data_IF_697053817891
#
_entry.id   IF_697053817891
#
_cell.length_a   1.000
_cell.length_b   1.000
_cell.length_c   1.000
_cell.angle_alpha   90.00
_cell.angle_beta   90.00
_cell.angle_gamma   90.00
#
_symmetry.space_group_name_H-M   'P 1'
#
loop_
_entity.id
_entity.type
_entity.pdbx_description
1 polymer ?
#
# COMPACT_ATOMS: atom_id res chain seq x y z
N UNK A 1 4.45 71.15 23.66
CA UNK A 1 3.36 71.42 24.43
C UNK A 1 2.16 70.26 24.48
N UNK A 2 2.04 69.24 25.91
CA UNK A 2 1.95 69.27 26.85
C UNK A 2 0.98 67.92 27.50
N UNK A 3 1.63 66.94 28.03
CA UNK A 3 0.93 65.88 29.16
C UNK A 3 -0.04 65.21 28.57
N UNK A 4 -0.28 63.71 28.72
CA UNK A 4 0.05 62.65 29.84
C UNK A 4 -0.94 62.94 30.91
N UNK A 5 -1.48 61.37 31.01
CA UNK A 5 -2.26 60.98 32.54
C UNK A 5 -2.54 59.24 32.15
N UNK A 6 -2.17 57.89 31.99
CA UNK A 6 -1.69 57.71 33.29
C UNK A 6 -3.87 57.20 33.60
N UNK A 7 -3.78 55.69 33.81
CA UNK A 7 -3.02 54.40 34.04
C UNK A 7 -4.74 53.68 34.28
N UNK A 8 -4.09 52.54 35.41
CA UNK A 8 -4.70 51.45 36.41
C UNK A 8 -6.15 50.69 35.88
N UNK A 9 -6.17 49.28 35.84
CA UNK A 9 -5.53 48.33 36.30
C UNK A 9 -5.94 46.54 36.23
N UNK A 10 -5.33 45.97 36.11
CA UNK A 10 -5.69 44.28 35.97
C UNK A 10 -6.46 43.73 36.27
N UNK A 11 -6.52 42.37 36.00
CA UNK A 11 -6.88 41.13 36.55
C UNK A 11 -6.80 40.23 35.38
N UNK A 12 -5.62 38.94 36.37
CA UNK A 12 -5.30 37.59 36.45
C UNK A 12 -6.46 36.70 36.19
N UNK A 13 -6.47 35.95 35.40
CA UNK A 13 -7.11 34.38 35.67
C UNK A 13 -6.25 33.36 34.95
N UNK A 14 -5.50 32.42 36.31
CA UNK A 14 -5.12 31.44 35.49
C UNK A 14 -6.80 30.49 35.01
N UNK A 15 -5.79 29.69 34.36
CA UNK A 15 -7.23 28.71 33.88
C UNK A 15 -6.16 27.83 33.04
N UNK A 16 -5.07 26.44 34.02
CA UNK A 16 -5.06 25.34 33.18
C UNK A 16 -6.03 24.26 32.91
N UNK A 17 -6.16 23.65 31.61
CA UNK A 17 -7.04 23.04 31.33
C UNK A 17 -6.03 22.15 30.36
N UNK A 18 -5.97 20.66 30.67
CA UNK A 18 -5.02 19.71 30.24
C UNK A 18 -5.38 19.69 28.64
N UNK A 19 -4.83 18.83 28.26
CA UNK A 19 -5.16 18.42 26.24
C UNK A 19 -5.00 16.68 26.61
N UNK A 20 -6.52 16.38 26.54
CA UNK A 20 -6.27 15.44 26.35
C UNK A 20 -6.46 15.18 24.81
N UNK A 21 -5.70 13.52 24.53
CA UNK A 21 -5.72 13.10 23.28
C UNK A 21 -6.88 12.89 22.20
N UNK A 22 -6.70 12.89 20.72
CA UNK A 22 -7.56 12.83 20.53
C UNK A 22 -8.52 11.61 19.70
N UNK A 23 -9.98 11.58 19.83
CA UNK A 23 -10.72 10.20 19.82
C UNK A 23 -10.82 8.96 18.77
N UNK A 24 -11.04 8.45 19.03
CA UNK A 24 -11.10 6.99 18.30
C UNK A 24 -12.16 7.39 17.48
N UNK A 25 -11.41 6.28 16.09
CA UNK A 25 -11.83 6.80 14.39
C UNK A 25 -13.47 5.68 14.94
N UNK A 26 -14.22 6.39 15.21
CA UNK A 26 -15.71 5.47 14.99
C UNK A 26 -16.93 6.44 13.76
N UNK A 27 -16.78 5.93 12.72
CA UNK A 27 -17.23 5.47 11.45
C UNK A 27 -18.91 4.49 12.07
N UNK A 28 -20.33 5.42 11.58
CA UNK A 28 -21.23 4.82 12.15
C UNK A 28 -21.62 3.23 11.57
N UNK A 29 -22.49 2.26 12.06
CA UNK A 29 -22.39 1.18 11.44
C UNK A 29 -23.91 0.70 10.87
N UNK A 30 -23.33 -0.15 9.65
CA UNK A 30 -24.60 -0.61 8.93
C UNK A 30 -25.16 -1.57 10.12
N UNK A 31 -27.01 -1.62 9.61
CA UNK A 31 -28.07 -2.09 10.46
C UNK A 31 -27.66 -3.73 10.14
N UNK A 32 -27.47 -4.33 11.22
CA UNK A 32 -27.93 -6.01 11.24
C UNK A 32 -28.70 -6.25 10.54
N UNK A 33 -29.58 -7.45 9.96
CA UNK A 33 -30.49 -7.69 9.63
C UNK A 33 -30.55 -10.00 10.35
N UNK A 34 -30.89 -9.99 11.14
CA UNK A 34 -31.30 -10.89 12.23
C UNK A 34 -32.63 -11.95 11.58
N UNK A 35 -32.35 -13.38 11.20
CA UNK A 35 -33.23 -14.26 11.15
C UNK A 35 -33.89 -14.45 9.97
N UNK A 36 -34.24 -15.52 9.63
CA UNK A 36 -35.52 -16.35 9.70
C UNK A 36 -34.39 -17.84 9.21
N UNK A 37 -34.55 -18.74 10.51
CA UNK A 37 -34.44 -20.08 10.87
C UNK A 37 -35.64 -20.77 9.97
N UNK A 38 -35.11 -21.75 9.50
CA UNK A 38 -36.10 -23.04 9.46
C UNK A 38 -34.89 -24.46 9.08
N UNK A 39 -36.17 -25.31 9.54
CA UNK A 39 -35.80 -26.39 10.37
C UNK A 39 -35.02 -27.72 9.63
N UNK A 40 -34.51 -28.64 9.86
CA UNK A 40 -34.25 -30.13 9.71
C UNK A 40 -34.43 -30.35 8.63
N UNK A 41 -33.10 -31.54 8.08
CA UNK A 41 -33.07 -32.66 7.93
C UNK A 41 -31.98 -33.52 8.06
N UNK A 42 -31.67 -34.56 8.14
CA UNK A 42 -30.54 -35.27 8.65
C UNK A 42 -29.85 -35.86 7.03
N UNK A 43 -28.64 -35.83 6.98
CA UNK A 43 -27.87 -36.98 6.08
C UNK A 43 -26.70 -37.19 6.86
N UNK A 44 -26.62 -38.63 6.72
CA UNK A 44 -25.31 -39.28 7.45
C UNK A 44 -24.28 -39.45 6.74
N UNK A 45 -22.92 -39.18 6.98
CA UNK A 45 -21.55 -39.28 6.73
C UNK A 45 -21.40 -40.54 6.05
N UNK A 46 -21.15 -40.87 4.75
CA UNK A 46 -20.30 -42.26 4.19
C UNK A 46 -19.23 -42.25 4.12
N UNK A 47 -18.53 -43.40 4.75
CA UNK A 47 -17.15 -43.81 5.23
C UNK A 47 -16.49 -43.45 4.04
N UNK A 48 -15.66 -43.75 3.62
CA UNK A 48 -14.32 -44.31 2.50
C UNK A 48 -13.48 -45.04 2.89
N UNK A 49 -13.39 -46.47 1.91
CA UNK A 49 -12.29 -47.88 2.88
C UNK A 49 -11.08 -47.47 2.29
N UNK A 50 -10.23 -47.47 3.30
CA UNK A 50 -8.85 -48.00 3.58
C UNK A 50 -8.43 -49.12 2.86
N UNK A 51 -6.93 -48.98 1.65
CA UNK A 51 -6.62 -50.38 1.60
C UNK A 51 -5.02 -50.15 0.77
N UNK A 52 -4.68 -51.07 0.94
CA UNK A 52 -3.09 -50.84 1.58
C UNK A 52 -2.11 -51.29 0.21
N UNK A 53 -0.58 -51.43 0.29
CA UNK A 53 0.17 -50.92 -1.25
C UNK A 53 0.76 -52.32 -1.54
N UNK A 54 1.32 -52.57 -2.72
CA UNK A 54 1.55 -52.92 -3.75
C UNK A 54 3.32 -52.78 -4.19
N UNK A 55 3.92 -53.81 -4.02
CA UNK A 55 5.43 -53.43 -4.17
C UNK A 55 6.00 -53.92 -6.05
N UNK A 56 6.98 -53.20 -6.15
CA UNK A 56 7.97 -54.16 -7.34
C UNK A 56 8.03 -54.10 -8.22
N UNK A 57 8.04 -53.91 -9.51
CA UNK A 57 9.83 -54.10 -10.14
C UNK A 57 10.07 -53.25 -11.11
N UNK A 58 11.35 -53.23 -11.60
CA UNK A 58 11.87 -52.57 -12.25
C UNK A 58 11.70 -53.18 -13.68
N UNK A 59 12.24 -52.86 -15.22
CA UNK A 59 13.89 -52.76 -15.62
C UNK A 59 14.17 -51.54 -16.15
N UNK A 60 15.14 -51.66 -16.80
CA UNK A 60 16.07 -50.74 -17.65
C UNK A 60 16.91 -49.17 -17.84
N UNK A 61 18.15 -49.49 -17.72
CA UNK A 61 18.72 -47.96 -17.45
C UNK A 61 18.70 -48.35 -18.57
N UNK A 62 18.89 -46.57 -18.79
CA UNK A 62 19.65 -46.14 -20.14
C UNK A 62 20.42 -44.48 -19.87
N UNK A 63 21.31 -44.78 -19.21
CA UNK A 63 22.56 -43.86 -18.87
C UNK A 63 22.44 -42.76 -19.58
N UNK A 64 21.84 -41.46 -19.60
CA UNK A 64 22.17 -39.89 -20.11
C UNK A 64 23.45 -39.09 -19.26
N UNK A 65 24.22 -38.86 -19.75
CA UNK A 65 25.33 -38.02 -19.05
C UNK A 65 24.53 -37.10 -18.56
N UNK A 66 25.01 -36.28 -17.68
CA UNK A 66 24.92 -35.24 -16.83
C UNK A 66 25.19 -33.82 -17.80
N UNK A 67 23.91 -33.00 -18.37
CA UNK A 67 24.45 -31.61 -19.06
C UNK A 67 24.87 -30.63 -17.81
N UNK A 68 25.81 -30.35 -18.24
CA UNK A 68 25.99 -28.89 -17.14
C UNK A 68 25.34 -28.40 -16.77
N UNK A 69 24.81 -28.25 -15.91
CA UNK A 69 24.09 -27.15 -15.10
C UNK A 69 24.37 -25.94 -15.49
N UNK A 70 23.46 -25.13 -15.94
CA UNK A 70 23.29 -24.06 -16.84
C UNK A 70 22.91 -22.88 -15.23
N UNK A 71 24.59 -22.74 -14.91
CA UNK A 71 24.45 -21.35 -13.50
C UNK A 71 23.11 -20.63 -13.72
N UNK A 72 22.01 -20.39 -13.23
CA UNK A 72 21.29 -19.99 -13.29
C UNK A 72 21.83 -18.51 -12.65
N UNK A 73 21.83 -17.18 -13.06
CA UNK A 73 22.61 -16.17 -12.52
C UNK A 73 21.89 -15.65 -11.06
N UNK A 74 22.78 -15.84 -10.23
CA UNK A 74 22.77 -14.87 -8.70
C UNK A 74 22.90 -14.16 -8.96
N UNK A 75 21.19 -13.34 -8.43
CA UNK A 75 21.28 -11.83 -8.44
C UNK A 75 22.51 -11.02 -8.26
N UNK A 76 23.62 -10.59 -8.47
CA UNK A 76 24.64 -9.86 -7.94
C UNK A 76 23.46 -8.47 -7.13
N UNK A 77 24.16 -8.24 -5.76
CA UNK A 77 23.48 -6.86 -5.54
C UNK A 77 23.29 -5.78 -6.54
N UNK A 78 22.12 -5.38 -6.93
CA UNK A 78 21.73 -4.35 -7.74
C UNK A 78 22.85 -3.00 -7.27
N UNK A 79 24.14 -2.81 -7.49
CA UNK A 79 24.32 -1.49 -7.83
C UNK A 79 23.48 -0.49 -7.93
N UNK A 80 23.43 1.18 -7.45
CA UNK A 80 22.89 1.74 -7.61
C UNK A 80 22.97 2.46 -9.14
N UNK A 81 22.35 1.81 -10.05
CA UNK A 81 22.55 2.87 -11.50
C UNK A 81 21.82 4.05 -10.71
N UNK A 82 21.92 5.04 -11.64
CA UNK A 82 21.97 6.37 -11.91
C UNK A 82 19.72 6.21 -12.36
N UNK A 83 19.22 6.48 -11.39
CA UNK A 83 17.48 6.48 -11.58
C UNK A 83 17.19 7.15 -13.22
N UNK A 84 16.94 6.24 -13.53
CA UNK A 84 16.32 6.31 -15.13
C UNK A 84 15.04 7.43 -14.92
N UNK A 85 14.78 8.85 -15.81
CA UNK A 85 13.40 8.75 -15.52
C UNK A 85 12.45 8.08 -16.20
N UNK A 86 11.16 8.16 -15.54
CA UNK A 86 10.18 7.38 -16.24
C UNK A 86 9.77 8.08 -17.21
N UNK A 87 9.38 7.51 -17.98
CA UNK A 87 8.49 8.31 -19.77
C UNK A 87 7.13 8.12 -19.35
N UNK A 88 6.32 8.88 -20.07
CA UNK A 88 4.46 8.55 -20.23
C UNK A 88 4.42 7.22 -20.44
N UNK A 89 4.95 6.70 -20.79
CA UNK A 89 4.54 4.87 -21.23
C UNK A 89 5.12 4.29 -20.15
N UNK A 90 6.12 4.52 -19.19
CA UNK A 90 6.06 3.73 -18.62
C UNK A 90 5.51 4.26 -17.40
N UNK A 91 4.62 5.38 -17.18
CA UNK A 91 3.35 5.30 -16.35
C UNK A 91 2.36 4.99 -16.41
N UNK A 92 2.13 4.90 -17.94
CA UNK A 92 0.75 4.59 -18.75
C UNK A 92 0.35 3.11 -18.16
N UNK A 93 1.71 2.19 -17.78
CA UNK A 93 1.38 0.73 -17.47
C UNK A 93 0.86 0.43 -15.86
N UNK A 94 1.21 1.47 -15.33
CA UNK A 94 0.89 1.38 -13.89
C UNK A 94 -0.48 1.86 -13.22
N UNK A 95 -1.16 1.99 -14.46
CA UNK A 95 -2.96 2.35 -13.79
C UNK A 95 -3.49 1.04 -14.67
N UNK A 96 -3.41 -0.06 -15.58
CA UNK A 96 -4.08 -0.98 -15.96
C UNK A 96 -3.09 -2.27 -14.97
N UNK A 97 -1.85 -1.73 -14.77
CA UNK A 97 -1.18 -3.28 -14.68
C UNK A 97 -1.33 -4.05 -13.03
N UNK A 98 -1.68 -3.03 -12.16
CA UNK A 98 -2.34 -3.68 -10.93
C UNK A 98 -3.35 -2.85 -10.38
N UNK A 99 -3.97 -3.34 -9.37
CA UNK A 99 -5.41 -2.08 -9.00
C UNK A 99 -6.02 -3.03 -7.11
N UNK A 100 -6.35 -1.97 -6.92
CA UNK A 100 -6.55 -2.71 -5.59
C UNK A 100 -8.03 -4.00 -5.59
N UNK A 101 -7.78 -4.86 -5.30
CA UNK A 101 -9.27 -5.60 -5.07
C UNK A 101 -10.19 -5.70 -4.08
N UNK A 102 -10.25 -4.78 -2.93
CA UNK A 102 -11.31 -4.66 -2.14
C UNK A 102 -11.28 -3.26 -1.52
N UNK A 103 -12.28 -2.90 -0.75
CA UNK A 103 -12.30 -1.47 0.09
C UNK A 103 -10.77 -1.41 0.87
N UNK A 104 -10.49 -0.35 1.13
CA UNK A 104 -9.68 0.06 2.52
C UNK A 104 -8.14 0.00 2.44
N UNK A 105 -7.83 -0.89 1.12
CA UNK A 105 -5.99 -0.48 0.65
C UNK A 105 -5.94 0.67 -0.44
N UNK A 106 -6.85 1.70 -0.69
CA UNK A 106 -6.17 2.29 -1.80
C UNK A 106 -5.30 3.27 -1.16
N UNK A 107 -5.31 3.75 -0.15
CA UNK A 107 -3.65 4.68 -0.16
C UNK A 107 -3.13 3.83 0.24
N UNK A 108 -2.96 2.67 0.33
CA UNK A 108 -1.30 1.91 0.07
C UNK A 108 -0.79 1.91 -1.45
N UNK A 109 -2.21 1.45 -2.47
CA UNK A 109 -2.13 1.22 -3.65
C UNK A 109 -1.71 2.46 -4.27
N UNK A 110 -2.38 3.32 -4.29
CA UNK A 110 -2.11 5.04 -4.55
C UNK A 110 -1.15 5.23 -4.54
N UNK A 111 -0.07 5.23 -3.29
CA UNK A 111 1.17 5.49 -2.52
C UNK A 111 2.53 4.78 -3.49
N UNK A 112 2.00 3.22 -3.69
CA UNK A 112 2.88 2.44 -4.37
C UNK A 112 2.83 2.69 -6.04
N UNK A 113 1.96 3.31 -6.70
CA UNK A 113 1.68 3.40 -7.98
C UNK A 113 2.19 5.14 -8.13
N UNK A 114 2.36 5.91 -7.75
CA UNK A 114 2.97 7.17 -7.29
C UNK A 114 4.21 6.93 -7.33
N UNK A 115 4.91 5.97 -6.21
CA UNK A 115 6.09 5.73 -6.14
C UNK A 115 6.50 5.30 -7.24
N UNK A 116 6.45 4.25 -7.96
CA UNK A 116 6.79 3.70 -8.73
C UNK A 116 6.82 4.58 -10.59
N UNK A 117 5.73 5.31 -10.72
CA UNK A 117 5.34 6.52 -11.47
C UNK A 117 6.59 7.65 -11.77
N UNK A 118 7.19 8.06 -10.20
CA UNK A 118 8.45 8.84 -9.87
C UNK A 118 9.92 8.07 -9.89
N UNK A 119 9.76 7.37 -9.78
CA UNK A 119 11.19 6.46 -9.59
C UNK A 119 11.27 4.99 -10.23
N UNK A 120 10.66 4.36 -10.52
CA UNK A 120 10.52 3.07 -11.16
C UNK A 120 10.52 1.89 -9.91
N UNK A 121 10.02 0.85 -10.55
CA UNK A 121 9.50 -0.13 -9.61
C UNK A 121 10.28 -1.19 -8.95
N UNK A 122 12.04 -0.97 -9.37
CA UNK A 122 12.99 -1.38 -8.42
C UNK A 122 13.97 -0.20 -7.85
N UNK A 123 13.57 1.09 -7.56
CA UNK A 123 13.96 2.30 -7.01
C UNK A 123 13.12 2.60 -6.54
N UNK A 124 12.10 2.37 -5.83
CA UNK A 124 11.35 3.08 -4.85
C UNK A 124 12.36 3.07 -3.35
N UNK A 125 12.38 2.39 -2.83
CA UNK A 125 13.37 1.73 -2.08
C UNK A 125 14.97 2.31 -2.19
N UNK A 126 15.33 2.50 -1.27
CA UNK A 126 16.86 2.44 -1.43
C UNK A 126 17.69 1.59 -1.60
N UNK A 127 17.64 0.58 -1.26
CA UNK A 127 17.93 -1.38 -1.73
C UNK A 127 16.90 -2.29 -1.21
N UNK A 128 16.81 -3.10 -2.58
CA UNK A 128 15.50 -4.51 -1.92
C UNK A 128 17.18 -5.06 -2.36
N UNK A 129 17.29 -5.90 -1.13
CA UNK A 129 18.60 -7.20 -1.39
C UNK A 129 17.90 -8.77 -1.38
N UNK A 130 17.82 -9.43 -1.88
CA UNK A 130 17.80 -11.02 -1.59
C UNK A 130 18.49 -11.13 -0.26
N UNK A 131 17.92 -12.12 0.91
CA UNK A 131 18.88 -12.54 1.95
C UNK A 131 18.12 -13.41 2.40
N UNK A 132 18.48 -14.76 2.45
CA UNK A 132 18.06 -15.96 2.43
C UNK A 132 16.67 -16.21 1.84
N UNK A 133 15.58 -16.77 3.09
CA UNK A 133 14.15 -16.88 2.23
C UNK A 133 13.08 -15.66 3.06
N UNK A 134 14.11 -14.25 2.08
CA UNK A 134 13.12 -12.92 2.03
C UNK A 134 14.24 -11.99 1.57
N UNK A 135 13.21 -11.23 2.07
CA UNK A 135 14.38 -9.73 1.31
C UNK A 135 14.82 -8.84 2.74
N UNK A 136 16.17 -7.86 2.51
CA UNK A 136 16.40 -6.67 3.29
C UNK A 136 15.97 -5.43 2.24
N UNK A 137 14.99 -4.55 3.26
CA UNK A 137 14.86 -3.71 2.54
C UNK A 137 15.04 -2.44 3.26
N UNK A 138 16.11 -1.54 2.78
CA UNK A 138 16.17 0.10 3.15
C UNK A 138 15.71 0.64 2.47
N UNK A 139 14.63 1.65 3.32
CA UNK A 139 13.68 2.80 2.69
C UNK A 139 14.61 3.91 2.15
N UNK A 140 14.04 5.06 2.14
CA UNK A 140 14.75 6.54 1.49
C UNK A 140 14.81 7.11 2.44
N UNK A 141 14.29 7.07 3.27
CA UNK A 141 14.18 8.13 5.02
C UNK A 141 15.56 6.80 6.22
N UNK A 142 15.76 6.05 5.18
CA UNK A 142 17.16 5.31 6.47
C UNK A 142 16.11 4.27 7.10
N UNK A 143 15.00 3.91 7.07
CA UNK A 143 14.48 3.07 8.36
C UNK A 143 14.68 1.69 7.13
N UNK A 144 15.04 0.68 8.03
CA UNK A 144 15.29 -0.88 7.50
C UNK A 144 14.17 -1.98 8.13
N UNK A 145 13.79 -2.83 7.13
CA UNK A 145 12.64 -3.94 7.46
C UNK A 145 13.39 -5.42 6.45
N UNK A 146 12.72 -6.28 7.27
CA UNK A 146 13.13 -7.57 6.69
C UNK A 146 11.72 -8.05 6.47
N UNK A 147 11.61 -8.64 4.89
CA UNK A 147 10.02 -9.15 4.78
C UNK A 147 10.57 -10.80 4.14
N UNK A 148 10.02 -11.79 4.48
CA UNK A 148 10.25 -12.88 4.61
C UNK A 148 9.44 -13.30 3.19
N UNK A 149 9.72 -14.69 3.29
CA UNK A 149 8.74 -15.64 2.46
C UNK A 149 7.17 -15.71 2.11
N UNK A 150 7.51 -16.01 3.96
CA UNK A 150 5.86 -15.86 4.44
C UNK A 150 5.28 -14.93 4.46
N UNK A 151 5.72 -13.69 5.01
CA UNK A 151 5.48 -12.34 5.15
C UNK A 151 4.95 -11.92 4.19
N UNK A 152 5.60 -12.21 2.22
CA UNK A 152 5.01 -11.81 1.12
C UNK A 152 3.83 -12.76 1.09
N UNK A 153 4.19 -13.48 1.06
CA UNK A 153 2.85 -15.07 0.71
C UNK A 153 1.52 -13.87 1.54
N UNK A 154 1.97 -13.74 2.71
CA UNK A 154 0.21 -13.51 3.95
C UNK A 154 0.02 -11.96 3.33
N UNK A 155 1.18 -11.07 2.60
CA UNK A 155 0.50 -9.41 2.21
C UNK A 155 0.28 -9.86 1.13
N UNK A 156 0.91 -10.71 -0.17
CA UNK A 156 -0.29 -11.10 -1.45
C UNK A 156 -1.13 -11.55 -1.20
N UNK A 157 -1.97 -12.13 -0.25
CA UNK A 157 -3.18 -12.34 -0.21
C UNK A 157 -3.90 -11.22 0.74
N UNK A 158 -3.28 -10.78 1.41
CA UNK A 158 -4.02 -9.50 2.52
C UNK A 158 -3.65 -8.27 2.07
N UNK A 159 -2.99 -8.05 1.16
CA UNK A 159 -2.90 -6.58 0.29
C UNK A 159 -4.34 -6.20 -0.40
N UNK A 160 -4.86 -7.39 -0.73
CA UNK A 160 -5.68 -7.37 -1.97
C UNK A 160 -5.36 -6.90 -3.50
N UNK A 161 -3.95 -6.84 -3.62
CA UNK A 161 -3.28 -6.12 -4.88
C UNK A 161 -3.70 -7.53 -6.05
N UNK A 162 -4.17 -6.87 -6.80
CA UNK A 162 -4.54 -7.83 -8.45
C UNK A 162 -4.25 -7.31 -9.77
N UNK A 163 -3.98 -7.97 -10.41
CA UNK A 163 -3.24 -7.37 -11.95
C UNK A 163 -2.82 -8.45 -12.66
N UNK A 164 -2.90 -7.39 -14.42
CA UNK A 164 -2.89 -8.05 -15.36
C UNK A 164 -0.88 -8.34 -15.59
N UNK A 165 -0.46 -7.66 -15.38
CA UNK A 165 0.76 -7.69 -15.15
C UNK A 165 1.43 -7.99 -14.22
N UNK A 166 1.89 -9.75 -14.02
CA UNK A 166 2.09 -10.57 -12.87
C UNK A 166 3.41 -10.00 -12.42
N UNK A 167 4.26 -8.66 -13.08
CA UNK A 167 5.78 -8.79 -12.49
C UNK A 167 5.20 -7.33 -11.33
N UNK A 168 4.98 -6.36 -11.90
CA UNK A 168 3.83 -5.33 -10.89
C UNK A 168 3.36 -5.64 -9.98
N UNK A 169 2.36 -6.90 -10.00
CA UNK A 169 1.76 -7.17 -8.79
C UNK A 169 2.82 -7.75 -8.26
N UNK A 170 3.76 -8.56 -8.08
CA UNK A 170 4.56 -8.69 -7.55
C UNK A 170 5.34 -7.52 -6.48
N UNK A 171 6.30 -6.96 -7.42
CA UNK A 171 6.69 -5.30 -7.19
C UNK A 171 6.04 -4.89 -6.08
N UNK A 172 4.84 -4.48 -6.16
CA UNK A 172 3.92 -3.62 -5.49
C UNK A 172 3.38 -4.67 -4.11
N UNK A 173 3.28 -6.46 -4.43
CA UNK A 173 3.19 -6.62 -2.95
C UNK A 173 4.18 -6.96 -2.16
N UNK A 174 5.39 -6.41 -2.83
CA UNK A 174 6.56 -6.73 -1.93
C UNK A 174 6.93 -5.37 -1.36
N UNK A 175 6.40 -3.96 -2.27
CA UNK A 175 6.24 -2.83 -1.48
C UNK A 175 5.10 -2.57 -0.04
N UNK A 176 3.95 -3.39 -0.39
CA UNK A 176 3.09 -3.17 0.48
C UNK A 176 3.60 -4.05 1.44
N UNK A 177 4.62 -5.08 1.52
CA UNK A 177 4.79 -6.28 2.94
C UNK A 177 5.74 -5.31 3.53
N UNK A 178 6.63 -3.99 2.52
CA UNK A 178 7.68 -3.43 3.59
C UNK A 178 6.87 -2.34 4.31
N UNK A 179 5.87 -1.67 3.86
CA UNK A 179 4.69 -1.22 4.55
C UNK A 179 4.48 -1.44 5.90
N UNK A 180 3.90 -2.52 5.71
CA UNK A 180 3.28 -3.58 6.39
C UNK A 180 4.30 -4.02 7.91
N UNK A 181 5.88 -4.06 7.70
CA UNK A 181 6.29 -4.69 8.49
C UNK A 181 6.93 -3.23 9.45
N UNK A 182 6.63 -2.08 8.38
CA UNK A 182 7.40 -0.82 8.80
C UNK A 182 6.38 -0.52 9.98
N UNK A 183 4.97 -0.18 9.59
CA UNK A 183 3.86 -0.09 10.32
C UNK A 183 3.99 -1.27 11.59
N UNK A 184 4.07 -2.32 11.52
CA UNK A 184 4.91 -3.18 12.65
C UNK A 184 5.55 -3.02 13.31
N UNK A 185 6.93 -2.81 13.21
CA UNK A 185 7.91 -2.02 13.80
C UNK A 185 7.10 -0.50 14.55
N UNK A 186 6.42 0.44 13.42
CA UNK A 186 6.52 1.86 14.44
C UNK A 186 5.28 1.70 15.42
N UNK A 187 4.55 0.84 15.30
CA UNK A 187 3.35 0.51 15.70
C UNK A 187 2.04 1.61 15.20
N UNK A 188 1.26 1.38 13.89
CA UNK A 188 0.64 1.80 13.30
C UNK A 188 -0.90 1.64 14.18
N UNK A 189 -1.60 2.83 14.17
CA UNK A 189 -2.75 3.33 15.01
C UNK A 189 -2.20 3.35 16.79
N UNK A 190 -1.37 3.38 16.82
CA UNK A 190 -1.16 3.46 18.41
C UNK A 190 -0.60 2.29 19.08
N UNK A 191 -0.45 1.20 18.03
CA UNK A 191 -0.57 -0.44 18.66
C UNK A 191 0.72 -0.59 18.70
N UNK A 192 1.30 -0.71 20.01
CA UNK A 192 2.81 -1.37 20.32
C UNK A 192 2.81 -3.01 20.08
N UNK A 193 3.20 -3.95 19.42
CA UNK A 193 3.93 -5.22 19.33
C UNK A 193 2.94 -5.99 18.63
N UNK A 194 2.09 -5.42 17.14
CA UNK A 194 1.05 -6.48 16.55
C UNK A 194 2.14 -7.15 15.62
N UNK A 195 1.06 -8.01 14.96
CA UNK A 195 1.92 -9.39 14.39
C UNK A 195 1.52 -8.75 12.98
N UNK A 196 2.98 -9.16 12.18
CA UNK A 196 2.48 -8.83 10.94
C UNK A 196 1.42 -8.97 9.98
N UNK A 197 -0.10 -9.89 10.50
CA UNK A 197 -1.47 -9.48 9.53
C UNK A 197 -2.46 -8.31 10.03
N UNK A 198 -2.05 -8.08 11.60
CA UNK A 198 -2.56 -7.53 12.19
C UNK A 198 -1.77 -5.78 11.41
N UNK A 199 -0.58 -5.49 11.39
CA UNK A 199 -0.30 -4.60 10.52
C UNK A 199 -0.91 -4.51 8.92
N UNK A 200 -0.47 -5.55 8.13
CA UNK A 200 -1.70 -5.76 7.15
C UNK A 200 -3.53 -5.28 7.11
N UNK A 201 -3.72 -5.52 8.17
CA UNK A 201 -5.17 -5.11 8.38
C UNK A 201 -5.28 -3.64 8.75
N UNK A 202 -3.75 -3.27 9.67
CA UNK A 202 -4.44 -1.66 9.52
C UNK A 202 -4.03 -0.90 8.69
N UNK A 203 -3.35 -1.15 7.48
CA UNK A 203 -2.68 -0.50 6.31
C UNK A 203 -4.48 -0.79 5.25
N UNK A 204 -5.25 -1.80 5.69
CA UNK A 204 -6.12 -1.55 4.90
C UNK A 204 -7.63 -1.09 5.71
N UNK A 205 -7.61 -0.42 6.86
CA UNK A 205 -8.99 0.22 7.64
C UNK A 205 -9.02 1.56 7.31
N UNK A 206 -8.90 2.41 6.07
CA UNK A 206 -8.83 3.74 5.71
C UNK A 206 -7.89 4.59 5.92
N UNK A 207 -6.37 4.35 5.85
CA UNK A 207 -5.21 5.15 6.51
C UNK A 207 -5.53 6.62 5.50
N UNK A 208 -4.82 7.30 6.70
CA UNK A 208 -4.85 9.16 5.89
C UNK A 208 -3.98 8.50 4.51
N UNK A 209 -4.51 9.43 3.34
CA UNK A 209 -3.81 9.53 2.15
C UNK A 209 -2.11 10.01 2.86
N UNK A 210 -1.43 10.48 3.69
CA UNK A 210 -0.40 11.02 3.69
C UNK A 210 0.32 9.91 4.58
N UNK A 211 -0.52 9.04 4.83
CA UNK A 211 0.87 8.04 5.63
C UNK A 211 1.21 7.13 4.82
N UNK A 212 0.36 7.02 3.34
CA UNK A 212 1.45 5.81 2.60
C UNK A 212 2.56 6.45 2.09
N UNK A 213 3.32 7.69 1.68
CA UNK A 213 4.70 8.31 1.50
C UNK A 213 5.35 8.00 3.17
N UNK A 214 4.77 7.72 3.90
CA UNK A 214 5.51 7.47 5.02
C UNK A 214 5.48 5.80 5.70
N UNK A 215 4.56 5.28 5.13
CA UNK A 215 5.14 3.72 5.37
C UNK A 215 5.80 3.26 4.22
N UNK A 216 6.03 4.12 2.63
CA UNK A 216 7.57 3.59 1.73
C UNK A 216 8.66 4.06 1.95
N UNK A 217 8.92 5.47 3.20
CA UNK A 217 10.17 6.01 3.85
C UNK A 217 10.21 7.19 2.79
N UNK A 218 9.30 8.02 1.61
CA UNK A 218 9.24 8.66 0.83
C UNK A 218 9.03 10.00 1.81
N UNK A 219 8.79 10.46 2.91
CA UNK A 219 7.72 11.50 3.40
C UNK A 219 8.79 12.71 3.32
N UNK A 220 9.92 13.04 2.88
CA UNK A 220 11.03 13.96 2.39
C UNK A 220 10.56 14.15 1.20
N UNK A 221 10.40 13.10 0.26
CA UNK A 221 10.14 13.55 -1.39
C UNK A 221 8.60 14.32 -1.63
N UNK A 222 8.07 14.37 -0.87
CA UNK A 222 6.91 14.49 -1.11
C UNK A 222 6.27 16.05 -0.78
N UNK A 223 5.88 16.29 -2.02
CA UNK A 223 5.31 17.78 -1.94
C UNK A 223 3.57 18.20 -2.33
N UNK A 224 3.05 18.87 -1.18
CA UNK A 224 1.62 19.40 -0.83
C UNK A 224 1.48 20.33 -2.55
N UNK A 225 -0.06 19.63 -2.82
CA UNK A 225 -0.10 20.30 -3.88
C UNK A 225 -1.36 20.52 -3.67
N UNK A 226 -1.78 22.05 -4.69
CA UNK A 226 -3.40 22.07 -5.10
C UNK A 226 -4.30 20.82 -5.39
N UNK A 227 -5.76 20.12 -5.28
CA UNK A 227 -6.08 19.24 -6.12
C UNK A 227 -6.85 19.43 -7.32
N UNK A 228 -6.77 20.46 -7.59
CA UNK A 228 -7.24 21.26 -8.96
C UNK A 228 -5.69 20.99 -9.57
N UNK A 229 -4.46 20.98 -9.57
CA UNK A 229 -2.97 21.35 -10.42
C UNK A 229 -3.01 19.69 -10.24
N UNK A 230 -3.13 18.55 -9.86
CA UNK A 230 -2.89 16.99 -10.23
C UNK A 230 -2.32 16.58 -11.70
N UNK A 231 -3.34 17.42 -12.45
CA UNK A 231 -3.13 17.13 -14.06
C UNK A 231 -1.71 17.69 -14.49
N UNK A 232 -1.01 18.73 -13.76
CA UNK A 232 0.14 19.09 -14.32
C UNK A 232 1.59 18.20 -13.52
N UNK A 233 1.27 17.18 -13.15
CA UNK A 233 2.22 16.35 -12.44
C UNK A 233 2.03 14.76 -12.93
N UNK A 234 3.47 14.04 -12.50
CA UNK A 234 3.59 13.01 -13.20
C UNK A 234 3.61 11.41 -12.56
N UNK A 235 3.02 12.15 -11.20
CA UNK A 235 3.34 11.12 -9.87
C UNK A 235 2.89 11.86 -8.23
N UNK A 236 1.67 11.43 -8.63
CA UNK A 236 0.53 12.23 -7.54
C UNK A 236 -0.42 11.14 -6.44
N UNK A 237 -0.49 11.37 -5.56
CA UNK A 237 -1.82 11.14 -5.36
C UNK A 237 -2.87 12.01 -4.64
N UNK A 238 -4.31 11.83 -5.20
CA UNK A 238 -5.39 12.70 -4.66
C UNK A 238 -6.04 12.09 -3.79
N UNK A 239 -6.77 12.74 -3.27
CA UNK A 239 -7.13 11.85 -1.92
C UNK A 239 -8.69 12.75 -1.62
N UNK A 240 -10.27 12.28 -1.64
CA UNK A 240 -11.46 12.54 -0.98
C UNK A 240 -11.39 12.31 0.35
N UNK A 241 -12.51 12.39 0.81
CA UNK A 241 -12.66 11.84 2.37
C UNK A 241 -13.06 10.74 2.50
N UNK A 242 -12.84 9.48 1.33
CA UNK A 242 -13.10 8.30 1.14
C UNK A 242 -12.54 7.57 0.39
N UNK A 243 -11.10 8.11 -0.34
CA UNK A 243 -10.93 7.31 -1.14
C UNK A 243 -9.20 7.81 -1.53
N UNK A 244 -8.33 7.67 -2.34
CA UNK A 244 -6.87 8.21 -2.76
C UNK A 244 -7.09 7.39 -3.99
N UNK A 245 -6.30 7.75 -4.81
CA UNK A 245 -6.35 7.75 -6.25
C UNK A 245 -4.92 8.32 -6.64
N UNK A 246 -4.21 7.34 -7.39
CA UNK A 246 -3.16 7.28 -7.81
C UNK A 246 -3.60 8.63 -9.18
N UNK A 247 -2.50 9.58 -9.77
CA UNK A 247 -2.86 10.61 -10.71
C UNK A 247 -1.35 10.89 -11.66
N UNK A 248 -1.26 10.84 -12.60
CA UNK A 248 -0.12 11.04 -13.27
C UNK A 248 -0.77 11.78 -15.15
N UNK A 249 0.21 13.15 -15.42
CA UNK A 249 0.12 13.02 -16.86
C UNK A 249 -1.37 13.56 -17.19
N UNK A 250 -2.23 13.95 -16.11
CA UNK A 250 -3.32 14.75 -16.32
C UNK A 250 -4.39 13.32 -16.52
N UNK A 251 -4.05 12.23 -16.09
CA UNK A 251 -4.87 10.84 -16.05
C UNK A 251 -5.09 10.66 -14.25
N UNK A 252 -6.12 10.29 -14.36
CA UNK A 252 -6.74 9.35 -12.53
C UNK A 252 -6.68 7.96 -12.55
N UNK A 253 -6.34 7.16 -12.09
CA UNK A 253 -6.71 5.86 -11.76
C UNK A 253 -7.89 5.36 -11.01
N UNK A 254 -8.95 4.72 -11.72
CA UNK A 254 -10.21 4.57 -11.55
C UNK A 254 -10.10 2.96 -11.64
N UNK A 255 -9.65 2.31 -10.47
CA UNK A 255 -9.71 1.65 -9.92
C UNK A 255 -9.07 -0.03 -11.32
N UNK A 256 -7.96 1.12 -11.75
CA UNK A 256 -7.13 0.21 -12.48
C UNK A 256 -7.70 0.76 -14.33
N UNK A 257 -8.48 1.28 -13.79
CA UNK A 257 -8.38 2.09 -15.74
C UNK A 257 -8.47 3.74 -15.39
N UNK A 258 -7.13 3.73 -16.57
CA UNK A 258 -7.05 5.52 -16.84
C UNK A 258 -8.21 5.80 -17.50
N UNK A 259 -8.40 7.10 -16.39
CA UNK A 259 -9.27 8.41 -17.07
C UNK A 259 -9.00 9.64 -16.94
N UNK A 260 -9.54 10.47 -17.78
CA UNK A 260 -9.08 12.24 -18.31
C UNK A 260 -9.07 12.50 -16.45
N UNK A 261 -8.26 12.97 -16.05
CA UNK A 261 -8.20 13.95 -15.16
C UNK A 261 -9.14 15.17 -15.02
N UNK A 262 -9.65 15.91 -15.96
CA UNK A 262 -10.06 17.19 -16.43
C UNK A 262 -11.53 16.82 -16.84
N UNK A 263 -12.47 16.74 -15.30
CA UNK A 263 -14.02 17.25 -15.71
C UNK A 263 -14.28 18.17 -15.46
N UNK A 264 -14.75 18.82 -16.15
CA UNK A 264 -15.04 20.61 -16.13
C UNK A 264 -15.65 21.01 -14.82
N UNK A 265 -15.84 20.70 -13.39
CA UNK A 265 -16.08 20.97 -11.97
C UNK A 265 -15.74 20.11 -11.23
N UNK A 266 -14.48 19.69 -11.12
CA UNK A 266 -13.91 19.01 -10.39
C UNK A 266 -14.28 17.78 -9.26
N UNK A 267 -15.97 16.96 -10.04
CA UNK A 267 -16.52 16.50 -9.66
C UNK A 267 -16.80 15.02 -9.68
N UNK A 268 -15.90 14.77 -10.87
CA UNK A 268 -15.67 13.52 -11.06
C UNK A 268 -14.45 12.21 -11.67
N UNK A 269 -13.68 13.16 -10.41
CA UNK A 269 -12.03 12.48 -10.24
C UNK A 269 -12.33 11.42 -9.42
N UNK A 270 -13.21 10.79 -9.11
CA UNK A 270 -13.66 9.28 -8.35
C UNK A 270 -15.07 9.47 -8.61
N UNK A 271 -14.89 8.13 -9.17
CA UNK A 271 -16.37 7.54 -9.27
C UNK A 271 -17.49 7.43 -8.63
N UNK A 272 -17.57 8.13 -7.30
CA UNK A 272 -18.33 8.60 -6.42
C UNK A 272 -18.96 10.13 -6.44
N UNK A 273 -18.13 10.95 -7.24
CA UNK A 273 -19.06 12.23 -7.41
C UNK A 273 -18.25 13.11 -6.65
N UNK A 274 -17.59 12.73 -5.94
CA UNK A 274 -17.17 13.83 -4.24
C UNK A 274 -15.59 14.42 -5.37
N UNK A 275 -15.31 15.74 -4.71
CA UNK A 275 -13.99 16.19 -5.02
C UNK A 275 -12.50 15.83 -3.88
N UNK A 276 -11.72 16.24 -4.69
CA UNK A 276 -10.71 15.59 -4.09
C UNK A 276 -10.57 16.71 -2.79
N UNK A 277 -10.12 16.64 -2.12
CA UNK A 277 -9.78 17.49 -0.72
C UNK A 277 -8.31 17.36 -0.22
N UNK A 278 -7.74 16.69 -0.71
CA UNK A 278 -6.03 16.67 -0.66
C UNK A 278 -5.05 16.21 -1.87
N UNK A 279 -3.89 16.47 -1.78
CA UNK A 279 -2.82 15.98 -2.87
C UNK A 279 -1.89 15.82 -2.55
N UNK A 280 -0.84 15.02 -3.03
CA UNK A 280 0.39 15.76 -2.97
C UNK A 280 1.12 15.12 -4.35
N UNK A 281 2.16 15.26 -4.62
CA UNK A 281 2.80 15.22 -5.70
C UNK A 281 4.47 14.43 -4.97
N UNK A 282 5.32 12.87 -5.90
CA UNK A 282 6.29 12.86 -5.33
C UNK A 282 7.05 13.86 -6.17
N UNK A 283 8.87 14.16 -5.47
CA UNK A 283 9.31 15.20 -6.02
C UNK A 283 10.88 14.63 -6.05
#
# INVERSE_FOLDING_TARGET
MIRALDGHTGRKREGGGALSPPSSKHFPGTPENQDTASRTECLRPREAPFMQPVTRASPGSLRAAPRPAASLPTRDAFEVTAQRPQTSQDRDRYFSGFKQGGTGNCVSVAAIKAAMAKFGPDQVFKSVKRSGQGYDVTMRDGVKVRVSDAELATAGRLSRISGRDPKLVRDAVLMYAAMANRAQLEGNDGRKNMSFERACQSLNDGESYREGPRWLGLQKHVRKIDPNDIHRYTAVVGASSRHAVFASDGFVDHYGKKRPSTTRGGLEIEGYGRPLRGAYALV
#
